data_IF_467105184512
#
_entry.id   IF_467105184512
#
_cell.length_a   1.000
_cell.length_b   1.000
_cell.length_c   1.000
_cell.angle_alpha   90.00
_cell.angle_beta   90.00
_cell.angle_gamma   90.00
#
_symmetry.space_group_name_H-M   'P 1'
#
loop_
_entity.id
_entity.type
_entity.pdbx_description
1 polymer ?
#
# COMPACT_ATOMS: atom_id res chain seq x y z
N UNK A 1 -12.71 -10.89 -6.07
CA UNK A 1 -12.77 -9.74 -5.04
C UNK A 1 -12.34 -9.99 -4.03
N UNK A 2 -12.87 -10.29 -2.93
CA UNK A 2 -12.11 -10.30 -1.67
C UNK A 2 -10.87 -10.96 -1.21
N UNK A 3 -10.40 -11.97 -2.44
CA UNK A 3 -9.08 -12.59 -2.03
C UNK A 3 -7.94 -11.99 -2.33
N UNK A 4 -8.34 -10.89 -3.97
CA UNK A 4 -7.70 -9.50 -4.13
C UNK A 4 -7.36 -8.51 -3.27
N UNK A 5 -8.45 -8.25 -2.45
CA UNK A 5 -8.31 -7.07 -1.38
C UNK A 5 -7.11 -7.53 -0.01
N UNK A 6 -7.43 -8.79 -0.12
CA UNK A 6 -6.44 -9.30 1.32
C UNK A 6 -5.22 -9.36 1.18
N UNK A 7 -5.00 -9.76 -0.60
CA UNK A 7 -3.80 -9.80 -1.16
C UNK A 7 -3.05 -8.49 -0.86
N UNK A 8 -3.91 -7.40 -1.17
CA UNK A 8 -3.61 -5.83 -1.19
C UNK A 8 -3.32 -5.36 -0.24
N UNK A 9 -4.08 -5.79 0.62
CA UNK A 9 -3.96 -5.52 2.37
C UNK A 9 -2.51 -5.96 2.96
N UNK A 10 -2.30 -7.51 2.44
CA UNK A 10 -1.08 -8.15 3.13
C UNK A 10 0.26 -7.51 2.55
N UNK A 11 0.29 -6.78 0.84
CA UNK A 11 1.42 -6.09 0.57
C UNK A 11 1.24 -5.06 1.13
N UNK A 12 0.36 -4.11 1.56
CA UNK A 12 0.43 -2.92 2.41
C UNK A 12 1.49 -3.52 3.51
N UNK A 13 0.84 -4.01 4.25
CA UNK A 13 1.70 -4.41 5.65
C UNK A 13 2.73 -5.34 5.52
N UNK A 14 3.19 -5.52 4.03
CA UNK A 14 4.82 -6.55 4.19
C UNK A 14 5.86 -5.12 3.87
N UNK A 15 5.14 -4.06 3.38
CA UNK A 15 6.06 -2.56 3.61
C UNK A 15 5.71 -2.16 4.50
N UNK A 16 5.17 -2.00 5.49
CA UNK A 16 5.46 -1.65 7.21
C UNK A 16 6.87 -1.57 7.64
N UNK A 17 7.98 -0.45 8.37
CA UNK A 17 8.55 -0.96 9.62
C UNK A 17 8.30 -2.11 9.89
N UNK A 18 9.38 -2.59 9.47
CA UNK A 18 9.28 -4.31 10.42
C UNK A 18 8.46 -5.18 10.20
N UNK A 19 7.71 -4.88 8.58
CA UNK A 19 6.98 -5.93 7.97
C UNK A 19 5.23 -6.26 8.38
N UNK A 20 4.92 -7.33 8.05
CA UNK A 20 3.92 -7.95 8.64
C UNK A 20 4.10 -8.44 9.62
N UNK A 21 5.13 -8.79 10.46
CA UNK A 21 5.21 -9.52 11.41
C UNK A 21 5.80 -9.01 12.62
N UNK A 22 5.84 -7.52 12.25
CA UNK A 22 6.04 -6.63 13.57
C UNK A 22 4.93 -6.53 14.33
N UNK A 23 5.55 -5.98 15.71
CA UNK A 23 3.91 -5.76 17.08
C UNK A 23 3.17 -4.70 16.48
N UNK A 24 3.39 -3.77 15.65
CA UNK A 24 3.11 -2.65 15.10
C UNK A 24 2.30 -2.53 14.34
N UNK A 25 2.10 -3.43 13.21
CA UNK A 25 1.54 -4.34 12.16
C UNK A 25 0.18 -4.82 12.35
N UNK A 26 -0.90 -4.69 11.92
CA UNK A 26 -2.26 -5.10 12.68
C UNK A 26 -2.78 -5.14 10.94
N UNK A 27 -3.28 -6.59 10.49
CA UNK A 27 -3.97 -6.73 9.25
C UNK A 27 -5.20 -7.95 9.72
N UNK A 28 -6.33 -7.32 9.10
CA UNK A 28 -7.24 -7.70 9.16
C UNK A 28 -8.88 -7.69 8.42
N UNK A 29 -9.51 -8.60 9.22
CA UNK A 29 -11.24 -8.43 8.48
C UNK A 29 -12.17 -7.44 9.52
N UNK A 30 -12.59 -6.23 8.89
CA UNK A 30 -13.54 -5.01 9.62
C UNK A 30 -15.14 -5.98 9.52
N UNK A 31 -15.74 -5.57 10.44
CA UNK A 31 -17.01 -6.26 10.68
C UNK A 31 -18.05 -4.65 11.47
N UNK A 32 -18.95 -4.75 10.12
CA UNK A 32 -19.62 -5.68 9.67
C UNK A 32 -19.60 -5.88 8.10
N UNK A 33 -18.93 -4.59 7.62
CA UNK A 33 -18.55 -4.77 6.27
C UNK A 33 -18.13 -5.69 5.31
N UNK A 34 -17.16 -6.69 6.08
CA UNK A 34 -15.93 -7.40 5.74
C UNK A 34 -15.09 -6.78 4.61
N UNK A 35 -14.66 -5.53 5.32
CA UNK A 35 -13.41 -4.87 4.57
C UNK A 35 -11.85 -5.72 5.02
N UNK A 36 -10.95 -6.10 4.55
CA UNK A 36 -10.18 -6.40 4.86
C UNK A 36 -9.22 -4.65 4.76
N UNK A 37 -8.42 -5.14 6.18
CA UNK A 37 -7.23 -3.83 6.27
C UNK A 37 -5.97 -3.97 6.64
N UNK A 38 -5.23 -2.94 6.71
CA UNK A 38 -3.91 -3.16 6.85
C UNK A 38 -3.66 -1.92 7.73
N UNK A 39 -3.43 -1.88 8.96
CA UNK A 39 -2.70 -0.83 9.96
C UNK A 39 -1.47 -0.78 10.73
N UNK A 40 -1.01 -0.04 10.66
CA UNK A 40 0.63 0.64 11.14
C UNK A 40 0.56 1.58 12.42
N UNK A 41 0.35 1.01 13.68
CA UNK A 41 0.91 1.78 15.02
C UNK A 41 1.56 2.18 15.01
N UNK A 42 2.14 3.37 13.87
CA UNK A 42 3.61 3.73 14.35
C UNK A 42 3.81 5.21 13.65
N UNK A 43 5.18 5.49 13.65
CA UNK A 43 5.65 7.09 12.92
C UNK A 43 6.56 5.93 11.88
N UNK A 44 6.08 7.15 10.57
CA UNK A 44 6.80 6.76 9.52
C UNK A 44 7.69 8.05 8.60
N UNK A 45 8.49 7.97 7.98
CA UNK A 45 8.78 8.64 6.88
C UNK A 45 7.80 9.18 5.57
N UNK A 46 7.62 10.34 5.56
CA UNK A 46 7.02 10.38 4.33
C UNK A 46 7.39 9.03 2.83
N UNK A 47 8.49 9.45 2.19
CA UNK A 47 8.88 8.14 1.80
C UNK A 47 8.50 6.86 1.85
N UNK A 48 8.83 6.30 3.30
CA UNK A 48 7.77 5.04 3.39
C UNK A 48 6.52 4.92 3.38
N UNK A 49 6.16 6.14 3.53
CA UNK A 49 4.31 6.31 3.81
C UNK A 49 3.95 5.93 2.16
N UNK A 50 4.56 6.43 1.24
CA UNK A 50 4.18 6.25 -0.28
C UNK A 50 4.59 5.00 -0.58
N UNK A 51 5.67 4.72 -0.17
CA UNK A 51 6.19 2.97 -0.79
C UNK A 51 5.48 2.24 -0.36
N UNK A 52 4.66 2.12 0.77
CA UNK A 52 3.69 1.98 1.26
C UNK A 52 2.59 1.92 0.51
N UNK A 53 1.84 3.14 -0.12
CA UNK A 53 0.55 2.82 -0.55
C UNK A 53 0.84 2.91 -2.23
N UNK A 54 2.29 2.94 -2.57
CA UNK A 54 2.08 2.44 -4.19
C UNK A 54 2.10 0.89 -4.45
N UNK A 55 3.09 -0.01 -2.73
CA UNK A 55 3.49 -1.19 -3.35
C UNK A 55 2.66 -2.13 -3.90
N UNK A 56 1.05 -2.04 -3.49
CA UNK A 56 0.13 -3.15 -4.27
C UNK A 56 -0.01 -3.07 -5.44
N UNK A 57 -0.18 -1.51 -6.14
CA UNK A 57 -0.86 -1.41 -7.15
C UNK A 57 0.87 -1.76 -8.36
N UNK A 58 1.89 -1.29 -7.88
CA UNK A 58 3.08 -1.79 -8.33
C UNK A 58 2.86 -3.66 -8.81
N UNK A 59 2.93 -3.97 -7.26
CA UNK A 59 3.29 -5.31 -7.46
C UNK A 59 2.38 -6.00 -7.97
N UNK A 60 1.05 -5.59 -7.91
CA UNK A 60 -0.03 -6.48 -8.21
C UNK A 60 -0.69 -6.10 -9.16
N UNK A 61 -0.48 -5.18 -9.88
CA UNK A 61 -1.08 -4.48 -11.43
C UNK A 61 0.34 -4.40 -12.69
N UNK A 62 1.60 -3.45 -12.09
CA UNK A 62 2.24 -2.99 -12.89
C UNK A 62 3.18 -4.17 -13.14
N UNK A 63 3.44 -5.10 -12.34
CA UNK A 63 4.54 -6.29 -12.16
C UNK A 63 3.62 -7.45 -13.15
N UNK A 64 2.39 -8.01 -12.89
CA UNK A 64 1.68 -8.80 -13.51
C UNK A 64 1.24 -8.88 -15.32
N UNK A 65 1.48 -7.01 -15.29
CA UNK A 65 0.93 -6.39 -16.86
C UNK A 65 2.42 -6.51 -17.50
N UNK A 66 3.36 -6.01 -17.23
CA UNK A 66 5.08 -6.48 -17.49
C UNK A 66 5.49 -7.50 -17.74
N UNK A 67 5.08 -8.59 -16.98
CA UNK A 67 5.20 -10.36 -17.07
C UNK A 67 4.70 -10.17 -18.87
N UNK A 68 3.13 -9.83 -18.72
CA UNK A 68 2.02 -10.83 -19.13
C UNK A 68 3.18 -10.02 -21.29
N UNK A 69 3.50 -8.93 -20.78
CA UNK A 69 3.60 -8.22 -22.11
C UNK A 69 4.91 -8.63 -22.96
N UNK A 70 5.86 -9.39 -22.09
CA UNK A 70 7.19 -10.08 -22.58
C UNK A 70 6.57 -11.29 -22.37
N UNK A 71 5.52 -12.02 -22.06
CA UNK A 71 6.06 -13.40 -22.34
C UNK A 71 4.33 -14.46 -22.21
N UNK A 72 3.83 -13.02 -22.92
CA UNK A 72 2.03 -13.36 -22.85
C UNK A 72 1.85 -14.33 -23.91
N UNK A 73 2.63 -14.58 -25.12
CA UNK A 73 2.57 -15.20 -26.11
C UNK A 73 2.66 -16.58 -25.71
N UNK A 74 4.03 -16.84 -24.93
CA UNK A 74 4.09 -18.23 -24.14
C UNK A 74 3.45 -19.03 -23.02
N UNK A 75 2.23 -17.84 -22.35
CA UNK A 75 1.56 -18.39 -20.98
C UNK A 75 0.24 -17.70 -21.86
N UNK A 76 -0.34 -18.47 -22.78
CA UNK A 76 -1.49 -17.87 -23.37
C UNK A 76 -2.64 -18.61 -22.49
N UNK A 77 -2.88 -19.66 -21.78
CA UNK A 77 -3.87 -19.99 -20.79
C UNK A 77 -3.50 -19.31 -19.07
N UNK A 78 -2.47 -18.39 -19.08
CA UNK A 78 -2.53 -17.80 -17.51
C UNK A 78 -2.67 -16.06 -17.90
N UNK A 79 -2.19 -15.76 -18.97
CA UNK A 79 -2.65 -14.42 -19.68
C UNK A 79 -3.80 -13.63 -18.51
N UNK A 80 -4.73 -14.28 -19.39
CA UNK A 80 -6.51 -13.98 -19.04
C UNK A 80 -6.56 -13.24 -17.57
N UNK A 81 -6.55 -14.57 -16.96
CA UNK A 81 -7.05 -14.59 -15.48
C UNK A 81 -5.98 -13.82 -14.41
N UNK A 82 -4.76 -13.79 -14.55
CA UNK A 82 -3.86 -12.41 -14.72
C UNK A 82 -3.81 -11.04 -14.94
N UNK A 83 -4.56 -10.90 -15.63
CA UNK A 83 -5.00 -9.56 -16.70
C UNK A 83 -6.20 -9.14 -15.98
N UNK A 84 -7.46 -9.85 -15.95
CA UNK A 84 -8.56 -9.91 -14.59
C UNK A 84 -7.75 -9.21 -13.03
N UNK A 85 -6.96 -10.18 -12.42
CA UNK A 85 -6.18 -9.66 -11.32
C UNK A 85 -5.41 -8.45 -11.39
N UNK A 86 -4.93 -8.50 -12.31
CA UNK A 86 -3.84 -6.59 -12.22
C UNK A 86 -4.79 -5.69 -12.61
N UNK A 87 -6.21 -5.97 -13.22
CA UNK A 87 -7.17 -4.91 -13.60
C UNK A 87 -8.03 -4.91 -12.29
N UNK A 88 -8.56 -5.92 -11.70
CA UNK A 88 -9.28 -5.83 -10.25
C UNK A 88 -8.21 -4.77 -8.98
N UNK A 89 -7.23 -5.31 -9.23
CA UNK A 89 -6.16 -4.93 -7.84
C UNK A 89 -6.31 -3.16 -8.74
N UNK A 90 -6.25 -3.01 -9.79
CA UNK A 90 -5.62 -1.61 -10.21
C UNK A 90 -6.77 -0.62 -9.89
N UNK A 91 -8.27 -1.13 -9.72
CA UNK A 91 -9.84 -0.76 -9.36
C UNK A 91 -9.60 -0.49 -8.07
N UNK A 92 -8.81 -1.64 -6.68
CA UNK A 92 -8.69 -1.42 -5.68
C UNK A 92 -7.98 -0.49 -5.14
N UNK A 93 -7.14 -0.15 -6.18
CA UNK A 93 -5.72 0.81 -5.57
C UNK A 93 -5.88 2.05 -5.84
N UNK A 94 -7.11 2.39 -6.59
CA UNK A 94 -7.48 3.92 -6.78
C UNK A 94 -7.31 4.92 -5.85
N UNK A 95 -7.75 4.73 -4.34
CA UNK A 95 -7.46 5.75 -3.28
C UNK A 95 -6.17 5.58 -2.81
N UNK A 96 -5.49 4.95 -3.16
CA UNK A 96 -3.61 5.04 -2.54
C UNK A 96 -3.10 5.74 -3.59
N UNK A 97 -3.33 5.37 -5.18
CA UNK A 97 -2.67 6.50 -6.08
C UNK A 97 -3.28 7.83 -5.50
N UNK A 98 -4.42 8.50 -5.30
CA UNK A 98 -5.02 9.60 -4.91
C UNK A 98 -4.16 9.94 -3.94
N UNK A 99 -4.18 9.08 -2.67
CA UNK A 99 -3.60 9.45 -1.52
C UNK A 99 -2.18 9.63 -1.78
N UNK A 100 -1.56 9.10 -2.59
CA UNK A 100 -0.47 9.31 -2.99
C UNK A 100 0.16 10.77 -3.69
N UNK A 101 -0.91 10.91 -4.46
CA UNK A 101 -0.92 11.90 -5.38
C UNK A 101 -0.43 13.48 -4.58
N UNK A 102 -1.64 13.05 -3.38
CA UNK A 102 -1.91 14.48 -2.34
C UNK A 102 -0.58 14.15 -1.55
N UNK A 103 -0.23 13.11 -1.02
CA UNK A 103 1.06 13.35 -0.33
C UNK A 103 2.29 13.66 -0.84
N UNK A 104 2.26 13.78 -2.22
CA UNK A 104 3.43 14.39 -3.00
C UNK A 104 3.48 15.88 -3.43
N UNK A 105 2.03 16.14 -3.43
CA UNK A 105 1.58 17.56 -3.66
C UNK A 105 1.78 18.32 -2.45
N UNK A 106 1.41 17.71 -0.96
CA UNK A 106 0.92 18.55 0.11
C UNK A 106 2.33 18.39 1.06
N UNK A 107 2.97 17.42 0.82
CA UNK A 107 4.10 17.05 2.24
C UNK A 107 5.86 17.27 1.38
N UNK A 108 6.56 18.23 1.78
CA UNK A 108 7.87 18.05 1.53
C UNK A 108 8.56 16.94 1.97
N UNK A 109 10.10 16.25 1.56
CA UNK A 109 10.49 14.89 1.67
C UNK A 109 10.90 14.75 3.25
N UNK A 110 11.07 15.93 4.03
CA UNK A 110 11.11 15.56 5.55
C UNK A 110 10.23 16.49 6.69
N UNK A 111 9.35 15.50 6.47
CA UNK A 111 8.25 15.09 7.43
C UNK A 111 8.04 13.51 8.00
N UNK A 112 7.64 13.52 8.84
CA UNK A 112 7.01 12.19 9.49
C UNK A 112 5.55 12.32 9.57
N UNK A 113 5.18 11.12 8.98
CA UNK A 113 3.42 10.71 8.98
C UNK A 113 3.10 9.83 10.15
N UNK A 114 1.93 9.86 10.82
CA UNK A 114 1.39 8.95 11.30
C UNK A 114 -0.29 8.87 10.71
N UNK A 115 -1.00 7.84 10.28
CA UNK A 115 -2.38 7.50 10.12
C UNK A 115 -2.93 6.64 11.36
N UNK A 116 -4.14 7.05 11.91
CA UNK A 116 -5.09 6.76 12.40
C UNK A 116 -6.19 6.10 12.27
N UNK A 117 -6.42 5.53 10.80
CA UNK A 117 -6.95 5.06 10.28
C UNK A 117 -8.08 6.42 9.47
N UNK A 118 -8.61 6.72 10.18
CA UNK A 118 -9.46 8.52 9.93
C UNK A 118 -8.68 9.49 9.40
N UNK A 119 -7.56 10.03 10.25
CA UNK A 119 -7.20 10.97 10.02
C UNK A 119 -5.39 11.25 9.69
N UNK A 120 -4.39 12.08 9.50
CA UNK A 120 -3.27 11.42 8.68
C UNK A 120 -2.39 12.91 9.32
N UNK A 121 -1.76 12.80 10.36
CA UNK A 121 -1.01 13.42 11.20
C UNK A 121 0.64 14.13 10.95
N UNK A 122 0.85 14.71 10.76
CA UNK A 122 2.23 15.17 10.34
C UNK A 122 3.23 15.83 11.45
N UNK A 123 4.15 16.06 11.38
CA UNK A 123 5.46 16.77 12.14
C UNK A 123 6.63 17.05 11.25
N UNK A 124 7.13 18.04 10.71
CA UNK A 124 8.81 18.16 10.19
C UNK A 124 9.69 17.54 11.10
N UNK A 125 10.74 17.15 10.89
CA UNK A 125 11.98 16.49 10.86
C UNK A 125 12.89 17.69 12.32
N UNK A 126 12.54 18.65 12.34
CA UNK A 126 13.56 19.81 12.62
C UNK A 126 12.42 20.95 12.73
N UNK A 127 11.88 21.13 14.79
CA UNK A 127 13.39 21.37 15.57
C UNK A 127 13.12 20.81 16.77
N UNK A 128 14.49 20.65 17.28
CA UNK A 128 14.57 20.23 18.85
C UNK A 128 13.32 19.14 19.27
N UNK A 129 13.74 18.19 19.81
CA UNK A 129 13.45 16.96 21.01
C UNK A 129 14.05 15.93 21.10
N UNK A 130 13.98 16.18 22.95
CA UNK A 130 15.54 15.29 23.10
C UNK A 130 15.62 13.63 22.96
N UNK A 131 16.31 13.33 22.86
CA UNK A 131 16.57 12.14 22.98
C UNK A 131 15.76 10.94 23.71
N UNK A 132 14.88 10.37 23.68
CA UNK A 132 13.83 9.40 24.27
C UNK A 132 15.09 8.47 24.32
#
# INVERSE_FOLDING_TARGET
MLVILVLHELVHASFFPGGLFSQKSYVGISFPHLVAFAYYDGVVTRNRYLLVLLAPFTILTVIPLLLISVFGPSLSWFSKPLIQFAYLNGLASVYDLYSTFKILKTFKRNVYLRSTGKQLFWKEKNQTSPSI
#
